data_IF_648999991502
#
_entry.id   IF_648999991502
#
_cell.length_a   1.000
_cell.length_b   1.000
_cell.length_c   1.000
_cell.angle_alpha   90.00
_cell.angle_beta   90.00
_cell.angle_gamma   90.00
#
_symmetry.space_group_name_H-M   'P 1'
#
loop_
_entity.id
_entity.type
_entity.pdbx_description
1 polymer ?
#
# COMPACT_ATOMS: atom_id res chain seq x y z
N UNK A 1 -22.64 -7.42 34.26
CA UNK A 1 -21.98 -8.79 34.63
C UNK A 1 -20.92 -8.84 32.92
N UNK A 2 -21.66 -7.77 31.92
CA UNK A 2 -20.87 -7.75 30.34
C UNK A 2 -19.40 -6.63 30.94
N UNK A 3 -19.74 -5.73 31.74
CA UNK A 3 -18.31 -4.76 31.76
C UNK A 3 -16.91 -5.01 31.98
N UNK A 4 -17.00 -6.71 32.58
CA UNK A 4 -15.69 -7.26 33.42
C UNK A 4 -14.72 -8.03 32.19
N UNK A 5 -15.58 -8.02 30.97
CA UNK A 5 -14.97 -8.90 29.44
C UNK A 5 -14.86 -7.54 28.21
N UNK A 6 -15.21 -6.13 28.75
CA UNK A 6 -14.74 -4.96 27.93
C UNK A 6 -13.67 -4.93 27.23
N UNK A 7 -12.58 -4.95 26.84
CA UNK A 7 -11.65 -5.16 26.83
C UNK A 7 -11.45 -3.54 26.07
N UNK A 8 -10.85 -2.79 27.17
CA UNK A 8 -10.61 -1.58 27.18
C UNK A 8 -9.66 -1.11 26.00
N UNK A 9 -10.40 -1.00 24.44
CA UNK A 9 -9.87 -1.10 23.14
C UNK A 9 -9.09 0.96 23.28
N UNK A 10 -9.88 1.94 23.68
CA UNK A 10 -9.42 3.39 23.56
C UNK A 10 -9.03 3.91 24.32
N UNK A 11 -8.55 3.20 25.33
CA UNK A 11 -7.68 3.65 27.08
C UNK A 11 -6.01 3.64 26.70
N UNK A 12 -5.98 4.50 27.59
CA UNK A 12 -4.41 4.91 27.64
C UNK A 12 -3.53 3.73 28.65
N UNK A 13 -2.45 3.54 28.11
CA UNK A 13 -1.43 2.36 29.01
C UNK A 13 -0.92 3.87 30.09
N UNK A 14 -0.55 2.88 31.27
CA UNK A 14 0.03 3.73 32.33
C UNK A 14 1.09 4.51 31.70
N UNK A 15 1.78 3.97 30.34
CA UNK A 15 2.94 4.43 29.61
C UNK A 15 2.47 6.22 28.61
N UNK A 16 0.98 5.98 28.75
CA UNK A 16 0.97 7.36 28.14
C UNK A 16 0.70 6.37 26.18
N UNK A 17 0.51 4.95 26.06
CA UNK A 17 0.50 4.20 24.65
C UNK A 17 -0.96 3.67 24.72
N UNK A 18 -1.14 3.77 23.15
CA UNK A 18 -2.70 3.18 22.70
C UNK A 18 -2.25 1.47 22.37
N UNK A 19 -1.83 0.54 22.87
CA UNK A 19 -1.60 -1.26 22.81
C UNK A 19 -2.58 -1.72 21.92
N UNK A 20 -4.01 -1.46 21.56
CA UNK A 20 -4.33 -2.22 20.54
C UNK A 20 -4.30 -1.46 18.58
N UNK A 21 -3.47 -0.73 18.87
CA UNK A 21 -2.79 0.55 17.90
C UNK A 21 -1.39 0.11 17.76
N UNK A 22 -0.85 -0.53 18.53
CA UNK A 22 0.50 -1.01 18.67
C UNK A 22 0.12 -2.55 17.92
N UNK A 23 -0.68 -3.24 18.20
CA UNK A 23 -0.42 -4.32 18.14
C UNK A 23 -1.15 -4.63 16.48
N UNK A 24 -1.67 -3.90 16.57
CA UNK A 24 -2.40 -3.35 15.24
C UNK A 24 -1.34 -3.14 14.06
N UNK A 25 0.14 -2.73 14.39
CA UNK A 25 0.78 -1.97 13.83
C UNK A 25 2.07 -3.41 13.97
N UNK A 26 2.04 -4.18 15.23
CA UNK A 26 2.54 -5.21 14.45
C UNK A 26 1.55 -6.37 13.84
N UNK A 27 0.83 -6.60 13.79
CA UNK A 27 -0.12 -7.75 12.45
C UNK A 27 0.67 -6.79 11.64
N UNK A 28 0.57 -6.04 11.31
CA UNK A 28 0.95 -5.31 9.86
C UNK A 28 2.02 -5.84 9.42
N UNK A 29 3.08 -5.33 10.44
CA UNK A 29 4.38 -6.02 10.16
C UNK A 29 4.73 -7.41 10.15
N UNK A 30 3.94 -8.51 10.00
CA UNK A 30 3.09 -10.07 9.58
C UNK A 30 2.46 -9.82 8.15
N UNK A 31 1.82 -8.59 8.06
CA UNK A 31 1.30 -8.93 6.58
C UNK A 31 2.61 -8.85 5.33
N UNK A 32 2.26 -9.48 4.36
CA UNK A 32 3.17 -8.95 3.23
C UNK A 32 3.69 -8.09 2.36
N UNK A 33 4.86 -7.64 2.54
CA UNK A 33 5.21 -6.36 2.35
C UNK A 33 5.09 -5.36 1.16
N UNK A 34 4.62 -4.27 1.16
CA UNK A 34 4.04 -3.58 -0.20
C UNK A 34 5.51 -1.87 0.07
N UNK A 35 5.46 -2.17 -0.96
CA UNK A 35 6.54 -0.45 -1.83
C UNK A 35 6.31 0.52 -2.22
N UNK A 36 6.26 1.34 -1.85
CA UNK A 36 5.96 2.69 -2.73
C UNK A 36 7.06 3.77 -3.20
N UNK A 37 7.39 3.95 -4.40
CA UNK A 37 8.31 4.97 -4.88
C UNK A 37 8.18 5.51 -6.22
N UNK A 38 8.19 7.14 -5.65
CA UNK A 38 7.91 8.27 -6.51
C UNK A 38 8.76 8.42 -7.46
N UNK A 39 8.36 8.79 -8.67
CA UNK A 39 9.86 8.81 -9.64
C UNK A 39 9.18 9.95 -10.02
N UNK A 40 10.12 10.58 -11.40
CA UNK A 40 10.00 12.11 -12.21
C UNK A 40 8.47 11.63 -12.81
N UNK A 41 8.73 10.52 -13.42
CA UNK A 41 7.89 10.32 -14.64
C UNK A 41 6.71 9.24 -14.03
N UNK A 42 6.20 9.56 -12.65
CA UNK A 42 4.78 8.64 -12.62
C UNK A 42 5.09 7.71 -10.84
N UNK A 43 4.28 6.95 -10.83
CA UNK A 43 4.60 6.34 -9.05
C UNK A 43 4.95 5.13 -9.36
N UNK A 44 5.67 4.00 -8.47
CA UNK A 44 5.55 2.37 -8.62
C UNK A 44 4.78 2.35 -7.46
N UNK A 45 4.07 1.32 -7.30
CA UNK A 45 3.65 0.58 -6.11
C UNK A 45 3.86 -0.56 -6.29
N UNK A 46 4.93 -1.45 -6.02
CA UNK A 46 5.21 -2.79 -5.60
C UNK A 46 4.70 -3.83 -3.91
N UNK A 47 4.09 -4.58 -4.79
CA UNK A 47 3.52 -6.04 -3.37
C UNK A 47 4.05 -6.90 -3.81
N UNK A 48 3.80 -7.68 -2.24
CA UNK A 48 4.29 -9.30 -2.55
C UNK A 48 2.88 -10.05 -2.34
N UNK A 49 2.57 -10.96 -3.28
CA UNK A 49 1.05 -11.48 -3.13
C UNK A 49 1.48 -12.77 -1.85
N UNK A 50 0.37 -13.23 -0.83
CA UNK A 50 1.07 -14.10 -0.21
C UNK A 50 0.45 -15.74 -0.71
N UNK A 51 1.43 -16.67 -0.43
CA UNK A 51 1.32 -17.89 -1.60
C UNK A 51 -0.15 -17.90 -2.30
N UNK A 52 -0.11 -18.15 -3.19
CA UNK A 52 -1.47 -18.36 -4.61
C UNK A 52 -1.38 -20.03 -4.57
N UNK A 53 -2.55 -20.37 -3.47
CA UNK A 53 -2.71 -22.05 -3.51
C UNK A 53 -2.77 -22.48 -5.08
N UNK A 54 -2.47 -23.46 -5.74
CA UNK A 54 -2.61 -24.08 -7.51
C UNK A 54 -4.17 -24.06 -7.63
N UNK A 55 -4.98 -24.23 -6.18
CA UNK A 55 -6.58 -24.22 -6.52
C UNK A 55 -7.37 -22.89 -6.71
N UNK A 56 -6.56 -21.59 -6.08
CA UNK A 56 -6.82 -20.46 -6.38
C UNK A 56 -7.17 -19.45 -7.52
N UNK A 57 -8.49 -19.26 -7.97
CA UNK A 57 -8.84 -18.77 -9.50
C UNK A 57 -8.05 -17.58 -9.41
N UNK A 58 -6.93 -17.51 -10.16
CA UNK A 58 -6.15 -16.10 -10.51
C UNK A 58 -6.78 -15.06 -10.96
N UNK A 59 -8.02 -15.46 -11.98
CA UNK A 59 -8.60 -14.88 -12.30
C UNK A 59 -9.42 -13.64 -11.57
N UNK A 60 -9.82 -14.31 -10.55
CA UNK A 60 -10.09 -13.30 -9.52
C UNK A 60 -9.32 -13.04 -8.16
N UNK A 61 -7.89 -13.04 -8.21
CA UNK A 61 -6.63 -12.76 -7.41
C UNK A 61 -6.91 -12.34 -6.14
N UNK A 62 -6.70 -12.58 -5.32
CA UNK A 62 -6.19 -11.48 -4.01
C UNK A 62 -5.07 -10.24 -4.01
N UNK A 63 -5.45 -9.73 -5.11
CA UNK A 63 -4.49 -8.05 -5.61
C UNK A 63 -4.74 -7.42 -4.27
N UNK A 64 -3.03 -6.80 -4.19
CA UNK A 64 -2.92 -6.29 -2.92
C UNK A 64 -3.14 -3.98 -3.16
N UNK A 65 -3.58 -4.01 -4.44
CA UNK A 65 -3.78 -2.89 -5.22
C UNK A 65 -4.99 -2.87 -5.46
N UNK A 66 -5.48 -1.32 -5.18
CA UNK A 66 -6.57 -0.93 -5.36
C UNK A 66 -6.76 0.28 -6.24
N UNK A 67 -7.75 0.28 -7.27
CA UNK A 67 -8.26 1.61 -8.27
C UNK A 67 -9.21 2.27 -7.09
N UNK A 68 -9.06 3.56 -6.57
CA UNK A 68 -9.67 4.38 -5.50
C UNK A 68 -10.68 5.26 -6.26
N UNK A 69 -10.04 6.05 -7.35
CA UNK A 69 -10.48 6.78 -8.42
C UNK A 69 -9.58 6.92 -9.54
N UNK A 70 -10.23 7.53 -10.87
CA UNK A 70 -9.41 7.54 -11.88
C UNK A 70 -7.70 8.20 -11.72
N UNK A 71 -7.67 9.08 -10.83
CA UNK A 71 -6.70 9.48 -10.31
C UNK A 71 -5.76 9.25 -8.86
N UNK A 72 -6.52 8.18 -8.55
CA UNK A 72 -5.99 7.39 -7.23
C UNK A 72 -5.21 5.80 -7.17
N UNK A 73 -4.74 5.32 -6.35
CA UNK A 73 -4.92 3.71 -6.27
C UNK A 73 -3.82 4.12 -4.59
N UNK A 74 -4.16 2.98 -4.24
CA UNK A 74 -3.83 2.45 -3.17
C UNK A 74 -3.04 1.20 -3.36
N UNK A 75 -2.50 0.85 -2.43
CA UNK A 75 -1.43 -0.63 -2.26
C UNK A 75 -1.67 -0.78 -0.56
N UNK A 76 -2.75 -2.08 -0.36
CA UNK A 76 -2.19 -2.04 1.04
C UNK A 76 -1.75 -3.42 1.92
N UNK A 77 -1.58 -3.13 3.43
CA UNK A 77 -0.56 -4.37 4.25
C UNK A 77 -1.46 -4.16 5.62
N UNK A 78 -1.77 -5.57 6.18
CA UNK A 78 -2.69 -6.10 7.43
C UNK A 78 -4.02 -6.74 6.89
N UNK A 79 -5.13 -6.74 7.48
CA UNK A 79 -6.13 -7.42 7.39
C UNK A 79 -7.00 -7.07 5.88
N UNK A 80 -7.17 -8.38 5.28
CA UNK A 80 -7.97 -7.71 3.61
C UNK A 80 -9.36 -7.86 4.06
N UNK A 81 -9.93 -8.01 5.04
CA UNK A 81 -11.58 -7.71 5.33
C UNK A 81 -11.81 -6.55 5.91
N UNK A 82 -10.75 -5.63 6.57
CA UNK A 82 -10.41 -4.48 6.91
C UNK A 82 -10.35 -3.35 6.14
N UNK A 83 -9.67 -3.80 4.90
CA UNK A 83 -9.07 -3.32 3.58
C UNK A 83 -10.26 -3.11 2.68
N UNK A 84 -10.94 -3.99 2.75
CA UNK A 84 -12.06 -4.23 1.83
C UNK A 84 -13.12 -2.77 2.39
N UNK A 85 -13.63 -3.02 3.33
CA UNK A 85 -14.13 -1.95 3.77
C UNK A 85 -13.78 -0.25 3.50
N UNK A 86 -12.26 -0.12 3.78
CA UNK A 86 -11.64 0.92 3.87
C UNK A 86 -11.74 1.60 2.77
N UNK A 87 -11.48 0.58 1.35
CA UNK A 87 -11.41 0.98 -0.02
C UNK A 87 -12.85 0.95 -0.81
N UNK A 88 -13.73 0.94 -0.10
CA UNK A 88 -15.20 0.89 -0.27
C UNK A 88 -15.52 2.04 -0.40
N UNK A 89 -15.51 2.72 1.45
CA UNK A 89 -15.77 4.01 1.61
C UNK A 89 -14.55 5.18 1.00
N UNK A 90 -13.47 4.83 1.00
CA UNK A 90 -12.57 5.83 -0.26
C UNK A 90 -13.30 5.86 -1.61
N UNK A 91 -13.72 5.46 -2.27
CA UNK A 91 -14.45 4.98 -3.31
C UNK A 91 -15.62 6.16 -3.35
N UNK A 92 -16.27 5.97 -1.79
CA UNK A 92 -17.72 6.32 -2.15
C UNK A 92 -17.47 7.86 -1.84
N UNK A 93 -15.81 8.40 -1.41
CA UNK A 93 -15.67 9.52 -0.88
C UNK A 93 -15.33 10.67 -2.30
N UNK A 94 -14.56 9.68 -3.40
CA UNK A 94 -13.76 10.15 -4.09
C UNK A 94 -15.38 10.53 -4.95
N UNK A 95 -16.41 9.79 -5.27
CA UNK A 95 -17.43 10.09 -5.61
C UNK A 95 -18.49 11.37 -5.18
N UNK A 96 -18.53 10.88 -3.91
CA UNK A 96 -19.50 12.39 -3.30
C UNK A 96 -18.93 13.32 -3.62
N UNK A 97 -17.24 13.61 -3.30
CA UNK A 97 -16.89 14.90 -4.28
C UNK A 97 -16.67 15.51 -4.69
N UNK A 98 -16.69 14.73 -6.15
CA UNK A 98 -16.95 14.77 -7.74
C UNK A 98 -18.21 15.43 -7.59
N UNK A 99 -19.45 14.40 -6.97
CA UNK A 99 -20.64 14.61 -7.63
C UNK A 99 -20.98 16.52 -6.82
N UNK A 100 -20.29 16.31 -5.60
CA UNK A 100 -20.80 18.10 -4.94
C UNK A 100 -19.97 19.22 -5.35
N UNK A 101 -18.51 19.12 -5.77
CA UNK A 101 -17.93 20.00 -6.25
C UNK A 101 -17.56 20.53 -7.90
N UNK A 102 -17.88 18.97 -8.35
CA UNK A 102 -17.65 18.75 -10.05
C UNK A 102 -16.26 18.75 -10.23
N UNK A 103 -15.68 18.44 -9.36
CA UNK A 103 -13.85 17.84 -9.35
C UNK A 103 -13.67 16.29 -8.77
N UNK A 104 -12.41 16.36 -9.16
CA UNK A 104 -11.76 15.47 -8.31
C UNK A 104 -11.10 15.56 -7.42
N UNK A 105 -11.36 14.88 -6.36
CA UNK A 105 -11.00 15.07 -4.95
C UNK A 105 -9.07 15.24 -4.78
N UNK A 106 -9.04 16.05 -4.33
CA UNK A 106 -6.94 16.01 -3.92
C UNK A 106 -6.90 14.85 -3.16
N UNK A 107 -5.69 14.63 -3.61
CA UNK A 107 -5.02 13.02 -2.87
C UNK A 107 -4.84 13.03 -1.32
N UNK A 108 -4.03 14.24 -0.64
CA UNK A 108 -4.20 14.54 0.68
C UNK A 108 -5.49 14.10 1.24
N UNK A 109 -6.70 15.45 0.72
CA UNK A 109 -7.75 15.40 1.23
C UNK A 109 -8.44 13.79 1.18
N UNK A 110 -8.46 12.73 0.39
CA UNK A 110 -8.59 11.56 0.26
C UNK A 110 -8.24 10.97 1.74
N UNK A 111 -6.83 10.94 1.36
CA UNK A 111 -6.28 10.25 2.73
C UNK A 111 -6.28 11.00 4.10
N UNK A 112 -6.77 12.20 4.29
CA UNK A 112 -7.16 12.43 5.35
C UNK A 112 -8.67 12.35 5.92
N UNK A 113 -9.46 11.98 5.07
CA UNK A 113 -10.84 11.31 4.98
C UNK A 113 -10.55 10.35 5.58
N UNK A 114 -9.74 9.06 5.39
CA UNK A 114 -9.98 7.97 6.14
C UNK A 114 -9.06 7.71 7.40
N UNK A 115 -7.88 8.79 7.64
CA UNK A 115 -7.22 8.49 8.68
C UNK A 115 -8.42 9.33 9.91
N UNK A 116 -8.92 10.25 9.55
CA UNK A 116 -10.02 10.80 10.47
C UNK A 116 -10.79 9.05 10.92
N UNK A 117 -11.29 8.88 10.06
CA UNK A 117 -12.42 7.35 10.38
C UNK A 117 -11.37 6.45 10.87
N UNK A 118 -10.22 6.17 10.66
CA UNK A 118 -9.29 5.45 11.45
C UNK A 118 -9.06 5.85 12.92
N UNK A 119 -8.77 6.95 13.13
CA UNK A 119 -8.61 7.72 14.49
C UNK A 119 -9.97 7.94 15.35
N UNK A 120 -10.71 8.00 14.45
CA UNK A 120 -12.52 7.67 15.91
C UNK A 120 -12.21 6.38 16.18
N UNK A 121 -11.72 5.27 15.58
CA UNK A 121 -11.68 3.84 15.97
C UNK A 121 -10.73 3.75 17.51
N UNK A 122 -9.56 4.79 17.25
CA UNK A 122 -8.79 4.52 18.20
C UNK A 122 -9.28 5.42 19.40
N UNK A 123 -10.11 6.72 19.42
CA UNK A 123 -10.96 7.44 20.21
C UNK A 123 -11.76 6.93 20.90
N UNK A 124 -12.55 6.28 20.30
CA UNK A 124 -14.39 6.85 20.58
C UNK A 124 -14.87 4.84 20.35
N UNK A 125 -16.14 4.86 20.62
CA UNK A 125 -16.75 3.18 20.45
C UNK A 125 -16.20 2.13 21.08
N UNK A 126 -15.51 1.72 21.55
CA UNK A 126 -14.71 0.73 22.53
C UNK A 126 -14.52 -0.11 21.15
N UNK A 127 -14.11 0.07 20.10
CA UNK A 127 -13.86 -1.38 18.76
C UNK A 127 -12.99 -1.08 19.11
N UNK A 128 -12.15 -2.17 18.06
CA UNK A 128 -10.97 -2.38 17.64
C UNK A 128 -10.07 -1.62 16.34
N UNK A 129 -8.66 -0.95 16.39
CA UNK A 129 -8.80 -0.05 15.80
C UNK A 129 -8.49 -0.81 14.16
N UNK A 130 -8.64 -0.33 13.19
CA UNK A 130 -8.45 -0.88 11.49
C UNK A 130 -7.05 -1.61 11.83
N UNK A 131 -7.05 -2.92 11.21
CA UNK A 131 -5.48 -3.52 11.19
C UNK A 131 -5.10 -3.39 9.63
N UNK A 132 -4.65 -2.09 9.32
CA UNK A 132 -4.33 -1.94 8.34
C UNK A 132 -3.79 -0.72 7.85
N UNK A 133 -2.90 -0.58 6.91
CA UNK A 133 -2.01 0.20 6.41
C UNK A 133 -1.89 0.47 5.08
N UNK A 134 -2.05 1.86 4.64
CA UNK A 134 -2.20 1.79 2.95
C UNK A 134 -1.04 2.77 2.03
N UNK A 135 -0.49 2.15 1.35
CA UNK A 135 0.05 3.45 -0.06
C UNK A 135 -0.92 4.27 -0.75
N UNK A 136 -1.06 5.35 -0.82
CA UNK A 136 -1.22 5.94 -1.63
C UNK A 136 -0.62 6.48 -3.06
N UNK A 137 -1.18 5.98 -4.13
CA UNK A 137 -0.14 6.92 -5.51
C UNK A 137 -1.43 7.75 -5.94
N UNK A 138 -0.94 8.84 -6.08
CA UNK A 138 -2.06 9.97 -6.93
C UNK A 138 -1.68 11.04 -7.53
N UNK A 139 -2.15 11.30 -8.28
CA UNK A 139 -1.56 12.78 -8.80
C UNK A 139 -3.18 13.78 -8.96
N UNK A 140 -2.75 15.06 -8.40
CA UNK A 140 -3.52 16.06 -8.55
C UNK A 140 -2.94 17.56 -8.98
N UNK A 141 -3.75 18.24 -9.62
CA UNK A 141 -3.13 19.52 -10.42
C UNK A 141 -2.47 20.85 -9.49
N UNK A 142 -2.29 20.49 -8.27
CA UNK A 142 -1.74 21.30 -7.56
C UNK A 142 -0.51 21.15 -7.13
N UNK A 143 -0.33 19.65 -6.27
CA UNK A 143 1.10 18.80 -6.33
C UNK A 143 1.87 17.70 -7.32
N UNK A 144 1.18 17.95 -8.28
CA UNK A 144 1.69 16.32 -9.15
C UNK A 144 1.53 15.14 -8.45
N UNK A 145 2.10 14.14 -8.73
CA UNK A 145 2.41 12.82 -8.01
C UNK A 145 2.90 13.02 -6.89
N UNK A 146 1.88 12.27 -6.04
CA UNK A 146 2.13 12.23 -4.66
C UNK A 146 1.62 10.87 -4.05
N UNK A 147 2.90 10.28 -3.51
CA UNK A 147 3.10 9.32 -2.63
C UNK A 147 2.39 9.68 -1.07
N UNK A 148 1.75 8.99 -0.57
CA UNK A 148 1.53 8.94 1.08
C UNK A 148 1.60 7.41 1.50
N UNK A 149 1.72 7.75 2.53
CA UNK A 149 1.45 6.95 3.83
C UNK A 149 0.42 6.74 5.03
N UNK A 150 -0.14 5.90 5.33
CA UNK A 150 -1.06 5.81 6.58
C UNK A 150 -1.08 4.52 7.64
N UNK A 151 -1.71 4.75 8.97
CA UNK A 151 -1.26 3.90 9.74
C UNK A 151 -2.30 3.43 10.09
N UNK A 152 -2.41 2.18 10.97
CA UNK A 152 -3.54 2.14 12.09
C UNK A 152 -4.46 3.25 13.44
N UNK A 153 -3.40 4.24 13.29
CA UNK A 153 -3.99 5.23 14.15
C UNK A 153 -4.33 6.39 13.64
N UNK A 154 -4.35 6.46 12.47
CA UNK A 154 -4.61 7.54 11.64
C UNK A 154 -3.94 8.67 11.19
N UNK A 155 -2.50 8.34 11.67
CA UNK A 155 -1.58 9.50 11.50
C UNK A 155 -1.09 8.99 9.80
N UNK A 156 -0.79 10.06 9.08
CA UNK A 156 -0.36 9.84 7.36
C UNK A 156 0.73 10.91 7.56
N UNK A 157 1.54 10.41 6.46
CA UNK A 157 2.81 11.36 6.11
C UNK A 157 2.91 11.43 4.43
N UNK A 158 3.47 12.90 3.73
CA UNK A 158 3.85 12.31 2.45
C UNK A 158 5.34 11.88 2.22
N UNK A 159 5.75 10.93 1.29
CA UNK A 159 6.86 10.36 0.77
C UNK A 159 7.42 10.40 -0.48
N UNK A 160 8.71 10.57 -0.18
CA UNK A 160 9.46 10.04 -1.60
C UNK A 160 9.52 8.18 -2.14
N UNK A 161 9.87 7.69 -0.76
CA UNK A 161 9.67 6.09 -1.22
C UNK A 161 9.37 6.03 0.13
N UNK A 162 8.94 4.44 0.26
CA UNK A 162 8.33 3.99 1.73
C UNK A 162 7.99 2.42 1.62
N UNK A 163 7.98 2.16 2.47
CA UNK A 163 7.53 0.49 2.86
C UNK A 163 6.46 0.39 3.93
N UNK A 164 5.52 -0.48 3.66
CA UNK A 164 4.84 -1.15 4.76
C UNK A 164 4.71 -2.65 4.67
N UNK A 165 4.33 -3.18 5.65
CA UNK A 165 4.00 -4.73 6.17
C UNK A 165 5.52 -5.32 6.62
N UNK A 166 5.51 -6.80 5.97
CA UNK A 166 6.96 -7.27 6.57
C UNK A 166 7.93 -6.81 5.82
N UNK A 167 8.75 -6.80 7.10
CA UNK A 167 10.41 -6.26 6.58
C UNK A 167 10.86 -4.85 6.36
N UNK A 168 9.57 -4.28 6.71
CA UNK A 168 9.64 -2.44 5.80
C UNK A 168 10.81 -1.90 6.30
N UNK A 169 11.35 -2.25 7.48
CA UNK A 169 12.90 -1.57 8.08
C UNK A 169 14.11 -1.89 6.87
N UNK A 170 14.16 -3.54 6.87
CA UNK A 170 15.07 -3.30 5.93
C UNK A 170 14.87 -2.65 4.08
N UNK A 171 13.95 -2.81 3.63
CA UNK A 171 13.47 -1.97 2.45
C UNK A 171 13.60 -0.72 2.58
N UNK A 172 13.33 0.31 3.73
CA UNK A 172 13.37 1.51 3.98
C UNK A 172 15.29 1.82 3.99
N UNK A 173 16.00 0.98 4.55
CA UNK A 173 17.68 1.16 4.70
C UNK A 173 18.22 1.48 3.03
N UNK A 174 17.42 0.24 2.66
CA UNK A 174 17.83 -0.02 0.89
C UNK A 174 17.69 1.14 0.25
N UNK A 175 15.89 1.68 0.59
CA UNK A 175 15.37 2.52 0.22
C UNK A 175 16.62 4.15 0.30
N UNK A 176 17.03 4.30 1.57
CA UNK A 176 17.58 5.59 1.83
C UNK A 176 19.12 5.52 1.06
N UNK A 177 19.61 4.44 0.68
CA UNK A 177 21.34 4.38 0.17
C UNK A 177 20.76 3.97 -1.23
N UNK A 178 19.94 3.75 -2.35
CA UNK A 178 19.39 3.88 -3.57
C UNK A 178 18.76 4.62 -4.40
N UNK A 179 17.91 5.23 -3.49
CA UNK A 179 16.84 5.92 -3.95
C UNK A 179 17.50 7.34 -4.41
N UNK A 180 16.73 8.35 -5.80
CA UNK A 180 17.49 9.43 -6.13
C UNK A 180 16.32 10.16 -6.49
N UNK A 181 15.94 11.84 -6.55
CA UNK A 181 15.40 12.55 -6.57
C UNK A 181 14.78 12.44 -8.27
N UNK A 182 15.74 12.23 -8.79
CA UNK A 182 15.43 12.20 -10.16
C UNK A 182 15.52 11.21 -11.12
N UNK A 183 14.96 9.82 -10.18
CA UNK A 183 14.70 8.37 -10.59
C UNK A 183 13.80 8.75 -11.16
N UNK A 184 13.47 7.33 -12.54
CA UNK A 184 12.70 7.39 -13.61
C UNK A 184 12.61 5.99 -12.94
N UNK A 185 10.69 5.76 -13.52
CA UNK A 185 10.03 4.66 -12.93
C UNK A 185 10.71 3.12 -13.69
N UNK A 186 11.27 3.18 -14.37
CA UNK A 186 12.24 2.36 -14.55
C UNK A 186 13.12 1.76 -13.94
N UNK A 187 13.98 3.03 -13.49
CA UNK A 187 15.22 2.47 -12.34
C UNK A 187 13.99 2.31 -10.97
N UNK A 188 13.09 2.95 -10.79
CA UNK A 188 12.15 2.65 -8.99
C UNK A 188 11.91 1.38 -9.27
N UNK A 189 11.39 0.14 -11.14
CA UNK A 189 11.36 -0.86 -10.70
C UNK A 189 12.05 -1.91 -10.31
N UNK A 190 13.59 -1.58 -11.12
CA UNK A 190 14.91 -2.09 -10.64
C UNK A 190 15.31 -2.28 -9.22
N UNK A 191 15.05 -0.87 -8.73
CA UNK A 191 15.06 -0.72 -6.94
C UNK A 191 14.04 -1.39 -6.70
N UNK A 192 12.93 -1.40 -6.37
CA UNK A 192 11.44 -2.74 -5.97
C UNK A 192 11.85 -4.01 -5.95
N UNK A 193 12.74 -4.43 -7.34
CA UNK A 193 13.47 -5.89 -7.51
C UNK A 193 14.41 -6.33 -6.07
N UNK A 194 14.68 -5.16 -6.45
CA UNK A 194 16.43 -5.65 -5.88
C UNK A 194 15.89 -5.55 -4.31
N UNK A 195 15.31 -4.28 -3.66
CA UNK A 195 14.58 -4.61 -2.21
C UNK A 195 14.22 -6.00 -2.28
N UNK A 196 13.23 -6.13 -3.06
CA UNK A 196 12.16 -7.26 -2.26
C UNK A 196 13.25 -8.61 -2.60
N UNK A 197 14.33 -8.75 -3.35
CA UNK A 197 15.59 -9.69 -3.56
C UNK A 197 16.67 -9.72 -2.35
N UNK A 198 16.87 -8.63 -1.50
CA UNK A 198 17.23 -8.66 -0.46
C UNK A 198 16.62 -8.68 1.07
N UNK A 199 15.86 -8.14 1.18
CA UNK A 199 14.30 -8.91 1.99
C UNK A 199 14.66 -10.05 2.21
N UNK A 200 14.99 -10.76 3.67
CA UNK A 200 14.82 -12.29 3.86
C UNK A 200 13.90 -13.12 3.13
N UNK A 201 13.10 -12.63 2.29
CA UNK A 201 11.77 -13.62 1.65
C UNK A 201 12.36 -13.72 0.12
N UNK A 202 13.54 -14.15 0.00
CA UNK A 202 14.43 -14.59 -1.14
C UNK A 202 14.40 -15.28 -1.92
N UNK A 203 13.24 -16.48 -1.17
CA UNK A 203 13.46 -18.05 -1.61
C UNK A 203 12.81 -18.36 -2.94
N UNK A 204 11.86 -17.50 -3.54
CA UNK A 204 11.16 -17.80 -4.95
C UNK A 204 10.56 -16.05 -5.52
N UNK A 205 11.67 -15.88 -5.97
CA UNK A 205 11.04 -14.72 -7.21
C UNK A 205 9.90 -15.01 -8.29
N UNK A 206 9.57 -15.21 -7.77
CA UNK A 206 8.40 -15.89 -8.79
C UNK A 206 7.26 -14.74 -9.44
N UNK A 207 7.12 -14.54 -10.72
CA UNK A 207 6.19 -13.32 -11.11
C UNK A 207 4.63 -13.46 -10.34
N UNK A 208 4.22 -14.80 -10.04
CA UNK A 208 3.07 -14.61 -9.72
C UNK A 208 3.07 -14.21 -8.37
N UNK A 209 3.80 -14.16 -7.46
CA UNK A 209 3.75 -13.96 -6.39
C UNK A 209 4.65 -12.25 -6.09
N UNK A 210 4.21 -11.82 -7.02
CA UNK A 210 4.79 -9.89 -7.34
C UNK A 210 3.84 -9.24 -8.02
N UNK A 211 3.66 -8.26 -7.69
CA UNK A 211 2.41 -7.07 -7.95
C UNK A 211 3.25 -5.79 -8.20
N UNK A 212 2.90 -4.87 -9.33
CA UNK A 212 3.85 -3.68 -9.65
C UNK A 212 2.35 -3.03 -10.57
N UNK A 213 2.15 -1.99 -9.46
CA UNK A 213 1.11 -1.54 -9.89
C UNK A 213 1.87 0.01 -10.65
N UNK A 214 2.03 0.58 -11.65
CA UNK A 214 2.32 1.61 -12.30
C UNK A 214 1.22 2.85 -12.45
N UNK A 215 1.44 3.74 -11.64
CA UNK A 215 0.37 5.14 -11.86
C UNK A 215 1.53 6.62 -12.44
N UNK A 216 0.89 6.47 -14.03
CA UNK A 216 1.53 7.35 -14.49
C UNK A 216 0.75 8.58 -15.33
N UNK A 217 0.70 9.70 -15.79
CA UNK A 217 -0.30 10.49 -16.56
C UNK A 217 0.01 9.60 -18.37
N UNK A 218 -0.84 9.25 -19.05
CA UNK A 218 -1.09 8.88 -20.15
C UNK A 218 -0.69 10.00 -21.19
N UNK A 219 -0.77 9.64 -22.41
CA UNK A 219 -0.10 10.55 -23.57
C UNK A 219 -0.95 11.46 -23.63
N UNK A 220 -2.21 11.91 -23.18
CA UNK A 220 -3.62 12.71 -23.07
C UNK A 220 -3.21 13.25 -21.72
N UNK A 221 -2.19 13.30 -20.62
CA UNK A 221 -1.97 13.60 -19.81
C UNK A 221 -3.36 13.71 -18.94
N UNK A 222 -3.75 12.09 -19.15
CA UNK A 222 -4.72 11.54 -17.60
C UNK A 222 -4.14 10.84 -17.36
N UNK A 223 -4.15 10.58 -15.91
CA UNK A 223 -3.69 9.80 -14.76
C UNK A 223 -4.44 8.38 -15.00
N UNK A 224 -3.63 7.22 -15.37
CA UNK A 224 -3.76 6.13 -15.23
C UNK A 224 -3.16 5.36 -14.13
N UNK A 225 -3.52 4.35 -14.13
CA UNK A 225 -3.61 3.18 -13.25
C UNK A 225 -3.28 1.86 -13.53
N UNK A 226 -2.25 1.44 -13.86
CA UNK A 226 -2.23 0.10 -14.41
C UNK A 226 -0.87 -1.18 -13.41
N UNK A 227 -1.80 -1.99 -13.37
CA UNK A 227 -1.01 -3.34 -12.41
C UNK A 227 -0.12 -4.13 -13.52
N UNK A 228 1.10 -4.69 -13.98
CA UNK A 228 1.43 -5.34 -14.70
C UNK A 228 1.39 -6.67 -14.53
N UNK A 229 0.88 -7.26 -15.68
CA UNK A 229 0.90 -8.81 -16.08
C UNK A 229 2.10 -9.40 -15.56
N UNK A 230 1.99 -10.82 -14.94
CA UNK A 230 3.04 -11.94 -15.21
C UNK A 230 4.01 -11.91 -15.95
N UNK A 231 3.58 -11.81 -17.38
CA UNK A 231 4.95 -11.79 -18.49
C UNK A 231 5.58 -10.89 -18.56
N UNK A 232 5.46 -9.18 -17.93
CA UNK A 232 5.53 -8.15 -18.01
C UNK A 232 6.67 -8.38 -16.93
N UNK A 233 6.12 -8.77 -15.52
CA UNK A 233 6.83 -8.82 -14.49
C UNK A 233 8.03 -9.86 -14.76
N UNK A 234 7.88 -10.78 -15.64
CA UNK A 234 8.88 -12.12 -15.63
C UNK A 234 9.82 -11.53 -16.67
N UNK A 235 9.57 -10.96 -17.46
CA UNK A 235 10.68 -9.66 -18.37
C UNK A 235 11.24 -9.06 -17.45
N UNK A 236 10.95 -7.87 -16.53
CA UNK A 236 11.56 -7.33 -15.35
C UNK A 236 12.72 -8.15 -14.59
N UNK A 237 12.28 -9.74 -14.32
CA UNK A 237 13.01 -9.77 -13.14
C UNK A 237 14.53 -10.59 -14.17
N UNK A 238 14.55 -11.03 -15.36
CA UNK A 238 15.33 -11.43 -16.22
C UNK A 238 16.36 -10.32 -16.48
N UNK A 239 15.69 -9.13 -16.60
CA UNK A 239 16.62 -7.86 -16.40
C UNK A 239 17.69 -7.72 -15.96
N UNK A 240 17.04 -7.60 -14.48
CA UNK A 240 17.43 -7.24 -12.99
C UNK A 240 18.69 -8.45 -12.92
N UNK A 241 18.84 -9.56 -13.50
CA UNK A 241 19.54 -10.90 -12.98
C UNK A 241 19.28 -12.00 -12.64
N UNK A 242 18.09 -11.81 -12.37
CA UNK A 242 17.33 -12.94 -11.53
C UNK A 242 16.77 -14.05 -11.84
N UNK A 243 17.83 -15.38 -11.93
CA UNK A 243 16.99 -16.74 -12.38
C UNK A 243 15.56 -16.81 -11.75
N UNK A 244 14.87 -17.34 -12.56
CA UNK A 244 13.43 -17.55 -12.04
C UNK A 244 13.68 -19.27 -12.02
N UNK A 245 13.27 -19.49 -10.11
CA UNK A 245 13.19 -20.87 -9.69
C UNK A 245 11.74 -21.16 -10.42
N UNK A 246 11.82 -22.38 -11.13
CA UNK A 246 10.42 -22.82 -11.67
C UNK A 246 9.56 -23.33 -10.07
N UNK A 247 8.27 -23.01 -10.02
CA UNK A 247 6.96 -22.60 -8.98
C UNK A 247 7.43 -24.49 -8.62
N UNK A 248 8.50 -24.55 -7.72
CA UNK A 248 8.35 -26.03 -7.44
C UNK A 248 7.42 -26.15 -6.24
N UNK A 249 5.74 -26.35 -6.54
CA UNK A 249 4.76 -27.04 -5.59
C UNK A 249 3.34 -26.87 -5.84
#
# INVERSE_FOLDING_TARGET
MARRYDSRTTMFSPEGRLYQVEYAMEAISHSSSAIGILATDGILLAAKKKRVARLVDRSKGADKMYELDEHIACAAAGITSDTNILVDYLRDVCQQHRFTYGEEIPVEMLVQRICDMKQSYTQYGGLRPYGVSFLYAGWDRYFGYQLYMCDPSGNYGGWKATAIGANYQAAESIMKAEYKDDITLEEAKKLAVKIFSKSVESSSMVPSKLEFGIFKLDNQNKPSFKVMKDREVSVLLKECGIEQVEDRD
#
